data_IF_202022651296
#
_entry.id   IF_202022651296
#
_cell.length_a   1.000
_cell.length_b   1.000
_cell.length_c   1.000
_cell.angle_alpha   90.00
_cell.angle_beta   90.00
_cell.angle_gamma   90.00
#
_symmetry.space_group_name_H-M   'P 1'
#
loop_
_entity.id
_entity.type
_entity.pdbx_description
1 polymer ?
#
# COMPACT_ATOMS: atom_id res chain seq x y z
N UNK A 1 10.26 4.43 9.44
CA UNK A 1 9.63 4.12 8.13
C UNK A 1 8.28 4.28 7.91
N UNK A 2 7.25 3.38 9.17
CA UNK A 2 6.22 3.21 9.04
C UNK A 2 5.02 4.71 8.84
N UNK A 3 5.43 5.59 8.94
CA UNK A 3 4.21 7.13 8.78
C UNK A 3 4.82 7.82 7.30
N UNK A 4 6.13 7.26 6.66
CA UNK A 4 6.39 8.42 5.57
C UNK A 4 5.08 8.11 4.48
N UNK A 5 5.09 9.21 3.90
CA UNK A 5 4.12 9.19 3.09
C UNK A 5 2.43 9.47 3.27
N UNK A 6 2.39 9.92 4.52
CA UNK A 6 0.65 9.26 5.37
C UNK A 6 0.67 10.94 5.15
N UNK A 7 1.03 12.17 4.62
CA UNK A 7 0.44 13.27 4.27
C UNK A 7 1.50 13.83 3.44
N UNK A 8 0.72 14.42 2.29
CA UNK A 8 1.48 14.74 1.47
C UNK A 8 1.23 16.57 1.45
N UNK A 9 2.43 17.30 1.37
CA UNK A 9 2.63 18.79 1.18
C UNK A 9 2.32 19.01 0.18
N UNK A 10 1.40 20.64 -0.08
CA UNK A 10 0.91 20.93 -1.09
C UNK A 10 1.52 22.71 -0.78
N UNK A 11 2.51 23.23 -2.00
CA UNK A 11 2.98 23.99 -1.88
C UNK A 11 2.12 25.07 -2.97
N UNK A 12 2.30 26.41 -2.18
CA UNK A 12 1.33 27.46 -2.83
C UNK A 12 1.93 28.83 -2.64
N UNK A 13 1.84 30.04 -3.26
CA UNK A 13 2.25 31.27 -2.71
C UNK A 13 1.97 31.85 -1.63
N UNK A 14 1.39 31.36 -0.76
CA UNK A 14 0.33 31.29 0.80
C UNK A 14 1.93 30.41 1.86
N UNK A 15 2.36 29.59 1.35
CA UNK A 15 3.32 28.46 2.10
C UNK A 15 2.97 27.23 1.76
N UNK A 16 3.04 26.15 2.64
CA UNK A 16 3.27 24.71 2.87
C UNK A 16 1.71 24.68 3.40
N UNK A 17 1.08 23.99 3.07
CA UNK A 17 -0.47 23.13 3.42
C UNK A 17 -0.35 21.71 3.16
N UNK A 18 -1.31 20.66 4.66
CA UNK A 18 -1.12 19.84 4.61
C UNK A 18 -1.98 19.18 4.44
N UNK A 19 -3.07 19.29 3.37
CA UNK A 19 -4.56 18.79 3.17
C UNK A 19 -5.10 17.94 2.31
N UNK A 20 -3.59 16.86 2.46
CA UNK A 20 -4.03 15.84 1.78
C UNK A 20 -3.44 14.70 2.42
N UNK A 21 -4.32 13.66 2.60
CA UNK A 21 -3.63 12.03 3.63
C UNK A 21 -3.68 10.93 2.47
N UNK A 22 -2.82 9.99 2.36
CA UNK A 22 -2.64 8.58 1.81
C UNK A 22 -2.91 7.83 2.96
N UNK A 23 -3.76 6.95 2.58
CA UNK A 23 -4.24 5.31 3.60
C UNK A 23 -3.40 4.19 3.05
N UNK A 24 -2.23 4.41 1.87
CA UNK A 24 -1.32 3.96 1.31
C UNK A 24 0.09 4.26 1.63
N UNK A 25 0.72 4.41 2.65
CA UNK A 25 1.74 5.05 3.02
C UNK A 25 2.94 3.72 4.27
N UNK A 26 3.73 4.18 4.08
CA UNK A 26 5.25 3.44 4.53
C UNK A 26 5.36 1.88 4.88
N UNK A 27 6.11 1.65 5.63
CA UNK A 27 5.67 0.29 5.64
C UNK A 27 5.04 -0.35 6.40
N UNK A 28 4.25 -1.32 6.41
CA UNK A 28 2.71 -1.81 6.83
C UNK A 28 2.76 -2.94 7.21
N UNK A 29 2.06 -3.82 8.23
CA UNK A 29 2.08 -5.06 8.62
C UNK A 29 2.44 -6.13 6.62
N UNK A 30 1.64 -5.48 6.02
CA UNK A 30 1.26 -7.01 4.74
C UNK A 30 2.51 -6.62 4.14
N UNK A 31 4.10 -5.66 3.94
CA UNK A 31 4.61 -5.77 3.94
C UNK A 31 5.59 -6.56 4.57
N UNK A 32 5.43 -7.09 5.51
CA UNK A 32 6.36 -8.20 6.34
C UNK A 32 6.53 -9.39 5.45
N UNK A 33 5.82 -9.99 4.26
CA UNK A 33 5.63 -10.76 3.34
C UNK A 33 5.35 -10.27 2.03
N UNK A 34 6.03 -11.17 0.74
CA UNK A 34 6.07 -10.87 -0.44
C UNK A 34 4.46 -11.11 -1.08
N UNK A 35 3.50 -10.48 -2.36
CA UNK A 35 2.82 -11.04 -2.49
C UNK A 35 2.89 -12.47 -2.99
N UNK A 36 1.54 -13.39 -2.89
CA UNK A 36 2.03 -14.38 -3.74
C UNK A 36 1.96 -14.14 -5.33
N UNK A 37 2.50 -14.52 -6.85
CA UNK A 37 2.28 -14.11 -7.63
C UNK A 37 0.75 -14.93 -7.99
N UNK A 38 0.25 -13.97 -9.31
CA UNK A 38 -1.29 -14.17 -9.73
C UNK A 38 -1.34 -15.18 -10.29
N UNK A 39 -0.19 -15.72 -11.08
CA UNK A 39 -0.05 -17.37 -11.59
C UNK A 39 -0.57 -18.31 -11.01
N UNK A 40 0.21 -18.48 -10.19
CA UNK A 40 -0.02 -19.17 -8.41
C UNK A 40 -1.39 -19.85 -7.95
N UNK A 41 -2.00 -18.42 -8.27
CA UNK A 41 -3.07 -18.64 -7.70
C UNK A 41 -4.37 -18.92 -7.88
N UNK A 42 -4.44 -18.35 -9.20
CA UNK A 42 -5.15 -18.84 -10.60
C UNK A 42 -4.95 -20.96 -10.94
N UNK A 43 -3.33 -21.03 -10.72
CA UNK A 43 -3.30 -22.87 -11.03
C UNK A 43 -4.13 -23.45 -9.70
N UNK A 44 -3.89 -23.39 -8.62
CA UNK A 44 -4.24 -23.87 -7.49
C UNK A 44 -5.21 -22.93 -6.35
N UNK A 45 -6.61 -23.30 -6.52
CA UNK A 45 -7.69 -22.52 -6.11
C UNK A 45 -7.13 -22.62 -4.03
N UNK A 46 -6.39 -23.42 -3.84
CA UNK A 46 -6.08 -24.15 -2.30
C UNK A 46 -5.20 -22.68 -2.00
N UNK A 47 -4.50 -22.18 -2.81
CA UNK A 47 -3.54 -20.90 -2.22
C UNK A 47 -4.52 -19.68 -2.60
N UNK A 48 -4.32 -18.99 -1.02
CA UNK A 48 -4.60 -17.55 -0.23
C UNK A 48 -3.39 -17.08 -0.60
N UNK A 49 -3.90 -15.50 -1.02
CA UNK A 49 -2.84 -14.37 -1.09
C UNK A 49 -2.38 -14.22 0.64
N UNK A 50 -1.28 -13.34 0.52
CA UNK A 50 -0.78 -12.90 1.99
C UNK A 50 -1.89 -11.73 2.70
N UNK A 51 -1.96 -11.47 3.72
CA UNK A 51 -2.57 -10.75 4.50
C UNK A 51 -2.79 -9.68 3.85
N UNK A 52 -3.59 -8.17 3.53
CA UNK A 52 -3.19 -7.21 3.03
C UNK A 52 -2.61 -6.82 1.42
N UNK A 53 -2.55 -7.99 1.06
CA UNK A 53 -1.89 -8.16 -1.07
C UNK A 53 -3.50 -8.35 -1.45
N UNK A 54 -3.78 -7.46 -2.32
CA UNK A 54 -5.18 -7.60 -2.57
C UNK A 54 -5.16 -8.45 -4.45
N UNK A 55 -5.80 -9.47 -4.49
CA UNK A 55 -5.81 -9.57 -6.26
C UNK A 55 -7.02 -8.47 -7.13
N UNK A 56 -6.25 -7.77 -7.97
CA UNK A 56 -6.79 -6.78 -8.93
C UNK A 56 -7.45 -8.06 -10.19
N UNK A 57 -8.69 -7.49 -9.78
CA UNK A 57 -9.73 -8.22 -10.85
C UNK A 57 -9.41 -7.91 -12.50
#
# INVERSE_FOLDING_TARGET
LGTQGKQIPNFSSKGVTWDYTNSSYGFQNKHKLLPIPLKEIELNPNIKQNDGWTISQ
#
